data_IF_936625055543
#
_entry.id   IF_936625055543
#
_cell.length_a   1.000
_cell.length_b   1.000
_cell.length_c   1.000
_cell.angle_alpha   90.00
_cell.angle_beta   90.00
_cell.angle_gamma   90.00
#
_symmetry.space_group_name_H-M   'P 1'
#
loop_
_entity.id
_entity.type
_entity.pdbx_description
1 polymer ?
#
# COMPACT_ATOMS: atom_id res chain seq x y z
N UNK A 1 26.84 33.08 60.51
CA UNK A 1 27.22 32.04 59.96
C UNK A 1 25.81 31.34 59.63
N UNK A 2 24.76 31.65 58.89
CA UNK A 2 23.44 30.81 58.03
C UNK A 2 24.11 29.58 56.94
N UNK A 3 23.56 28.72 57.05
CA UNK A 3 23.83 27.41 56.09
C UNK A 3 22.32 27.17 55.64
N UNK A 4 22.42 27.19 54.15
CA UNK A 4 21.26 26.85 53.75
C UNK A 4 21.03 25.70 53.13
N UNK A 5 20.15 24.80 52.82
CA UNK A 5 20.27 23.16 52.82
C UNK A 5 19.55 23.45 51.85
N UNK A 6 19.48 23.13 50.59
CA UNK A 6 18.49 23.11 49.29
C UNK A 6 18.17 22.03 49.07
N UNK A 7 16.84 21.38 48.81
CA UNK A 7 16.27 20.12 48.90
C UNK A 7 15.52 20.29 47.66
N UNK A 8 15.78 19.64 46.40
CA UNK A 8 15.48 19.82 45.36
C UNK A 8 15.04 18.18 45.43
N UNK A 9 14.08 18.03 45.15
CA UNK A 9 13.00 16.92 45.24
C UNK A 9 12.62 17.30 43.71
N UNK A 10 12.97 15.75 42.81
CA UNK A 10 12.60 15.51 41.58
C UNK A 10 11.67 14.35 41.78
N UNK A 11 10.68 14.79 41.59
CA UNK A 11 8.88 14.31 40.97
C UNK A 11 9.60 13.39 39.91
N UNK A 12 9.84 12.32 39.31
CA UNK A 12 9.73 11.58 38.63
C UNK A 12 8.76 11.20 37.47
N UNK A 13 7.83 11.68 36.57
CA UNK A 13 6.51 11.44 36.54
C UNK A 13 6.84 10.33 35.49
N UNK A 14 6.33 9.16 35.65
CA UNK A 14 6.46 7.95 35.40
C UNK A 14 5.12 7.95 33.86
N UNK A 15 5.62 8.35 32.41
CA UNK A 15 4.76 8.36 31.89
C UNK A 15 4.36 6.92 31.65
N UNK A 16 3.04 6.33 32.22
CA UNK A 16 2.15 4.88 31.93
C UNK A 16 2.42 4.99 30.05
N UNK A 17 2.90 4.43 29.62
CA UNK A 17 3.39 3.96 27.96
C UNK A 17 2.22 2.83 28.05
N UNK A 18 0.78 2.57 28.21
CA UNK A 18 0.09 1.83 27.76
C UNK A 18 0.04 1.73 26.46
N UNK A 19 0.61 0.73 25.32
CA UNK A 19 0.60 0.78 24.66
C UNK A 19 -1.14 0.45 23.52
N UNK A 20 -1.69 1.97 23.37
CA UNK A 20 -3.26 1.69 22.71
C UNK A 20 -3.18 0.69 21.57
N UNK A 21 -3.85 -1.15 22.04
CA UNK A 21 -4.20 -1.49 20.80
C UNK A 21 -5.43 -0.68 20.73
N UNK A 22 -5.22 -0.23 19.41
CA UNK A 22 -6.34 0.19 18.43
C UNK A 22 -6.86 -0.49 17.59
N UNK A 23 -8.32 -1.56 18.00
CA UNK A 23 -8.85 -2.73 17.54
C UNK A 23 -9.35 -1.85 16.35
N UNK A 24 -8.52 -2.35 14.96
CA UNK A 24 -9.28 -1.88 13.46
C UNK A 24 -10.64 -2.70 13.59
N UNK A 25 -11.41 -1.56 13.77
CA UNK A 25 -12.89 -2.01 13.34
C UNK A 25 -13.19 -2.66 12.29
N UNK A 26 -13.47 -3.81 11.99
CA UNK A 26 -13.76 -4.49 10.97
C UNK A 26 -14.73 -4.13 10.22
N UNK A 27 -14.88 -4.09 9.04
CA UNK A 27 -16.07 -3.45 8.35
C UNK A 27 -17.27 -4.31 8.62
N UNK A 28 -18.63 -2.89 8.87
CA UNK A 28 -19.80 -3.90 9.53
C UNK A 28 -20.92 -4.43 8.01
N UNK A 29 -20.04 -4.21 6.76
CA UNK A 29 -20.63 -4.75 5.12
C UNK A 29 -19.34 -5.06 4.59
N UNK A 30 -19.71 -6.21 3.51
CA UNK A 30 -18.93 -6.08 2.88
C UNK A 30 -18.29 -5.20 2.24
N UNK A 31 -17.02 -5.06 1.75
CA UNK A 31 -16.13 -4.21 1.08
C UNK A 31 -16.05 -4.19 -0.63
N UNK A 32 -16.30 -3.61 -1.16
CA UNK A 32 -16.28 -4.09 -2.95
C UNK A 32 -14.68 -3.44 -3.08
N UNK A 33 -14.12 -4.22 -4.02
CA UNK A 33 -12.66 -3.47 -4.17
C UNK A 33 -12.05 -3.60 -5.56
N UNK A 34 -11.66 -2.78 -6.82
CA UNK A 34 -10.86 -2.60 -7.70
C UNK A 34 -9.47 -2.51 -7.15
N UNK A 35 -8.83 -3.76 -7.83
CA UNK A 35 -7.20 -3.76 -7.46
C UNK A 35 -6.35 -3.60 -8.72
N UNK A 36 -5.66 -2.67 -8.80
CA UNK A 36 -4.66 -2.48 -10.50
C UNK A 36 -3.14 -2.59 -9.95
N UNK A 37 -2.18 -2.35 -10.68
CA UNK A 37 -1.14 -2.14 -10.78
C UNK A 37 -0.42 -1.88 -12.38
N UNK A 38 1.24 -1.22 -12.78
CA UNK A 38 1.43 -1.82 -13.32
C UNK A 38 1.04 -1.12 -14.82
N UNK A 39 -0.13 -0.12 -14.77
CA UNK A 39 -0.62 0.41 -16.33
C UNK A 39 0.69 0.89 -17.14
N UNK A 40 1.62 1.18 -16.90
CA UNK A 40 2.85 1.61 -17.45
C UNK A 40 2.97 2.35 -18.40
N UNK A 41 1.78 3.80 -18.36
CA UNK A 41 1.28 4.89 -19.24
C UNK A 41 -0.25 3.83 -20.35
N UNK A 42 -0.41 3.25 -20.10
CA UNK A 42 -1.67 2.58 -21.01
C UNK A 42 -2.83 2.71 -20.42
N UNK A 43 -2.76 4.09 -21.49
CA UNK A 43 -4.37 4.37 -21.38
C UNK A 43 -5.67 3.83 -21.68
N UNK A 44 -5.91 2.83 -22.07
CA UNK A 44 -6.85 2.47 -22.52
C UNK A 44 -6.90 1.32 -21.03
N UNK A 45 -5.82 0.67 -20.35
CA UNK A 45 -6.22 0.20 -19.14
C UNK A 45 -6.55 1.31 -18.32
N UNK A 46 -6.20 2.41 -17.82
CA UNK A 46 -6.70 3.19 -17.17
C UNK A 46 -8.05 3.50 -17.35
N UNK A 47 -8.78 3.50 -18.40
CA UNK A 47 -9.93 3.68 -19.20
C UNK A 47 -10.86 2.48 -18.42
N UNK A 48 -10.15 1.27 -18.63
CA UNK A 48 -10.82 0.02 -18.53
C UNK A 48 -10.92 -0.19 -16.35
N UNK A 49 -10.05 0.49 -16.28
CA UNK A 49 -10.42 0.73 -14.46
C UNK A 49 -11.42 1.83 -14.34
N UNK A 50 -11.58 3.08 -14.91
CA UNK A 50 -12.83 4.07 -14.63
C UNK A 50 -13.85 3.61 -15.05
N UNK A 51 -14.15 2.92 -16.16
CA UNK A 51 -15.10 2.18 -16.48
C UNK A 51 -16.01 1.61 -15.17
N UNK A 52 -14.95 0.45 -14.29
CA UNK A 52 -15.26 -0.30 -13.51
C UNK A 52 -15.54 0.34 -12.11
N UNK A 53 -14.62 1.78 -11.65
CA UNK A 53 -14.57 2.36 -10.81
C UNK A 53 -15.85 2.69 -9.92
N UNK A 54 -17.09 2.83 -10.73
CA UNK A 54 -18.27 3.67 -10.16
C UNK A 54 -19.15 2.46 -9.61
N UNK A 55 -18.38 1.02 -9.54
CA UNK A 55 -19.35 -0.28 -9.37
C UNK A 55 -18.59 -0.95 -7.64
N UNK A 56 -17.43 -0.15 -6.89
CA UNK A 56 -16.80 -0.45 -6.18
C UNK A 56 -17.01 0.51 -5.36
N UNK A 57 -16.69 0.34 -3.83
CA UNK A 57 -16.53 1.11 -2.53
C UNK A 57 -15.25 1.70 -2.70
N UNK A 58 -14.22 1.03 -3.09
CA UNK A 58 -12.62 1.66 -2.97
C UNK A 58 -12.06 0.97 -4.11
N UNK A 59 -10.95 1.84 -4.64
CA UNK A 59 -9.95 1.62 -5.69
C UNK A 59 -8.97 1.65 -5.20
N UNK A 60 -7.69 0.02 -5.27
CA UNK A 60 -6.76 0.30 -5.07
C UNK A 60 -5.61 0.13 -6.32
N UNK A 61 -4.98 1.07 -6.33
CA UNK A 61 -3.76 1.37 -7.34
C UNK A 61 -2.04 0.81 -6.68
N UNK A 62 -1.38 -0.22 -7.19
CA UNK A 62 -0.52 -1.16 -6.53
C UNK A 62 0.88 -0.30 -7.17
N UNK A 63 0.90 0.87 -7.60
CA UNK A 63 2.23 1.80 -8.54
C UNK A 63 2.80 1.25 -9.99
N UNK A 64 3.60 1.34 -10.63
CA UNK A 64 4.04 1.63 -11.83
C UNK A 64 3.02 2.50 -12.95
N UNK A 65 2.52 3.36 -12.05
CA UNK A 65 1.69 4.18 -13.21
C UNK A 65 2.43 4.57 -14.86
N UNK A 66 3.57 5.41 -14.38
CA UNK A 66 4.15 5.36 -15.82
C UNK A 66 5.10 4.07 -16.17
N UNK A 67 5.97 4.93 -17.34
CA UNK A 67 7.71 4.20 -17.12
C UNK A 67 8.65 4.79 -17.44
N UNK A 68 9.29 3.99 -16.55
CA UNK A 68 11.09 4.93 -16.02
C UNK A 68 10.92 6.30 -15.69
N UNK A 69 9.54 7.00 -14.65
CA UNK A 69 9.63 8.15 -14.48
C UNK A 69 9.13 9.26 -15.72
N UNK A 70 8.81 8.62 -16.89
CA UNK A 70 8.20 9.59 -17.94
C UNK A 70 6.61 9.44 -18.14
N UNK A 71 5.95 10.61 -18.31
CA UNK A 71 4.77 10.83 -18.64
C UNK A 71 3.95 10.39 -17.85
N UNK A 72 4.10 10.69 -15.87
CA UNK A 72 3.26 10.18 -15.18
C UNK A 72 1.97 11.01 -15.68
N UNK A 73 2.08 11.83 -16.02
CA UNK A 73 0.68 12.92 -15.96
C UNK A 73 -0.20 12.33 -16.81
N UNK A 74 -0.12 11.76 -18.19
CA UNK A 74 -1.32 11.05 -18.57
C UNK A 74 -2.08 10.04 -18.15
N UNK A 75 -1.63 8.94 -17.65
CA UNK A 75 -1.99 7.95 -16.70
C UNK A 75 -2.52 8.87 -15.56
N UNK A 76 -2.48 9.63 -14.65
CA UNK A 76 -3.23 10.42 -13.71
C UNK A 76 -3.94 11.56 -14.38
N UNK A 77 -4.19 11.51 -15.28
CA UNK A 77 -5.15 12.65 -15.54
C UNK A 77 -5.86 11.67 -16.14
N UNK A 78 -6.19 10.46 -16.71
CA UNK A 78 -7.43 9.73 -17.48
C UNK A 78 -7.81 8.97 -15.87
N UNK A 79 -7.10 8.52 -15.02
CA UNK A 79 -7.54 8.19 -13.52
C UNK A 79 -8.17 8.86 -12.78
N UNK A 80 -7.82 10.38 -12.78
CA UNK A 80 -8.71 11.23 -11.98
C UNK A 80 -10.00 11.51 -12.39
N UNK A 81 -10.90 10.76 -13.25
CA UNK A 81 -11.96 10.71 -13.68
C UNK A 81 -12.71 9.75 -12.71
N UNK A 82 -11.80 9.17 -11.42
CA UNK A 82 -12.59 8.29 -10.81
C UNK A 82 -13.04 9.05 -9.58
N UNK A 83 -14.47 8.80 -9.50
CA UNK A 83 -14.63 9.80 -8.01
C UNK A 83 -15.41 8.93 -6.50
N UNK A 84 -14.42 7.34 -7.16
CA UNK A 84 -14.23 6.62 -6.34
C UNK A 84 -13.46 6.67 -5.09
N UNK A 85 -13.17 6.87 -3.86
CA UNK A 85 -12.40 6.80 -2.72
C UNK A 85 -11.01 5.78 -3.32
N UNK A 86 -10.11 6.49 -3.55
CA UNK A 86 -8.53 5.71 -3.90
C UNK A 86 -7.67 5.61 -3.86
N UNK A 87 -6.98 4.66 -2.99
CA UNK A 87 -6.03 4.43 -2.35
C UNK A 87 -4.70 4.38 -3.56
N UNK A 88 -3.81 4.74 -3.47
CA UNK A 88 -2.41 4.73 -4.67
C UNK A 88 -1.04 4.28 -3.79
N UNK A 89 -0.06 3.62 -3.90
CA UNK A 89 1.38 3.31 -3.77
C UNK A 89 2.24 3.95 -5.34
N UNK A 90 3.11 4.79 -5.01
CA UNK A 90 3.97 4.65 -5.78
C UNK A 90 4.80 3.19 -6.04
N UNK A 91 5.38 3.36 -6.97
CA UNK A 91 5.94 2.26 -7.90
C UNK A 91 7.11 2.38 -7.78
N UNK A 92 8.40 1.65 -8.54
CA UNK A 92 9.71 2.09 -8.83
C UNK A 92 9.13 2.78 -10.17
N UNK A 93 8.27 2.91 -10.82
CA UNK A 93 8.62 3.98 -12.37
C UNK A 93 8.61 5.74 -11.29
N UNK A 94 7.78 5.89 -10.50
CA UNK A 94 7.58 7.22 -9.87
C UNK A 94 7.96 7.04 -8.56
N UNK A 95 7.56 8.90 -8.01
CA UNK A 95 7.67 8.77 -6.23
C UNK A 95 6.50 9.20 -5.75
N UNK A 96 6.19 9.16 -4.57
CA UNK A 96 5.20 9.80 -3.90
C UNK A 96 4.93 11.31 -4.11
N UNK A 97 6.00 12.12 -3.75
CA UNK A 97 5.95 13.48 -4.35
C UNK A 97 6.00 13.72 -5.78
N UNK A 98 6.06 12.95 -6.81
CA UNK A 98 5.47 12.59 -8.19
C UNK A 98 4.26 12.69 -8.26
N UNK A 99 3.50 11.72 -7.75
CA UNK A 99 1.91 11.27 -7.95
C UNK A 99 1.40 12.37 -7.43
N UNK A 100 1.99 12.78 -5.89
CA UNK A 100 0.87 14.24 -4.97
C UNK A 100 0.72 15.24 -5.56
N UNK A 101 1.95 15.88 -6.99
CA UNK A 101 2.07 16.93 -7.47
C UNK A 101 0.91 17.29 -8.71
N UNK A 102 0.87 15.45 -9.50
CA UNK A 102 0.21 14.84 -10.11
C UNK A 102 -1.24 15.32 -9.67
N UNK A 103 -1.56 14.48 -8.82
CA UNK A 103 -3.10 14.89 -7.98
C UNK A 103 -3.67 16.26 -7.77
N UNK A 104 -2.60 17.18 -7.17
CA UNK A 104 -3.14 18.66 -6.95
C UNK A 104 -2.83 19.03 -8.26
N UNK A 105 -2.45 18.78 -9.28
CA UNK A 105 -2.60 19.32 -10.65
C UNK A 105 -4.11 18.79 -11.57
N UNK A 106 -4.30 18.20 -11.43
CA UNK A 106 -5.65 17.58 -11.55
C UNK A 106 -6.77 18.25 -10.85
N UNK A 107 -6.48 18.22 -9.83
CA UNK A 107 -7.87 18.16 -8.51
C UNK A 107 -8.28 16.80 -8.15
N UNK A 108 -7.99 15.64 -8.24
CA UNK A 108 -8.11 14.33 -7.90
C UNK A 108 -8.30 14.59 -6.26
N UNK A 109 -9.57 14.83 -5.68
CA UNK A 109 -9.48 14.84 -4.13
C UNK A 109 -9.66 13.44 -3.39
N UNK A 110 -10.52 12.42 -4.46
CA UNK A 110 -10.24 10.84 -3.48
C UNK A 110 -9.28 10.31 -3.73
N UNK A 111 -8.61 10.45 -4.37
CA UNK A 111 -7.23 9.63 -4.33
C UNK A 111 -6.33 10.27 -3.04
N UNK A 112 -5.84 8.81 -2.02
CA UNK A 112 -4.73 8.79 -1.40
C UNK A 112 -3.36 8.22 -1.58
N UNK A 113 -2.16 8.69 -1.24
CA UNK A 113 -1.21 8.55 -2.24
C UNK A 113 -0.44 7.93 -0.70
N UNK A 114 -0.04 6.79 -0.55
CA UNK A 114 0.57 6.27 0.93
C UNK A 114 2.27 5.29 0.48
N UNK A 115 2.76 5.95 1.53
CA UNK A 115 4.21 5.41 1.54
C UNK A 115 4.76 5.23 2.98
N UNK A 116 4.80 4.53 3.56
CA UNK A 116 4.70 4.24 4.89
C UNK A 116 4.09 5.06 6.24
N UNK A 117 2.98 5.13 5.52
CA UNK A 117 2.02 5.59 6.55
C UNK A 117 0.56 4.97 5.81
N UNK A 118 -0.81 5.59 6.77
CA UNK A 118 -2.14 4.82 6.22
C UNK A 118 -3.48 5.67 6.18
N UNK A 119 -4.34 5.88 6.07
CA UNK A 119 -5.53 5.89 5.89
C UNK A 119 -6.50 5.32 5.94
N UNK A 120 -7.76 5.54 6.67
CA UNK A 120 -9.60 4.84 7.05
C UNK A 120 -10.10 5.29 5.98
N UNK A 121 -10.49 4.07 5.28
CA UNK A 121 -12.07 4.76 4.88
C UNK A 121 -12.70 3.28 4.79
N UNK A 122 -14.51 3.97 5.08
CA UNK A 122 -15.43 3.63 5.83
C UNK A 122 -14.87 2.67 6.94
N UNK A 123 -14.27 2.57 8.02
CA UNK A 123 -13.99 1.92 9.13
C UNK A 123 -12.87 1.10 8.75
N UNK A 124 -12.35 0.82 7.33
CA UNK A 124 -11.28 -0.20 6.99
C UNK A 124 -10.07 0.89 6.70
N UNK A 125 -9.01 -0.37 7.55
CA UNK A 125 -7.55 0.96 7.95
C UNK A 125 -6.86 0.27 6.46
N UNK A 126 -6.09 1.11 5.76
CA UNK A 126 -5.28 0.74 4.42
C UNK A 126 -3.90 1.25 4.87
N UNK A 127 -3.05 0.63 4.78
CA UNK A 127 -1.71 0.92 5.23
C UNK A 127 -0.86 0.87 3.35
N UNK A 128 0.61 1.96 3.31
CA UNK A 128 0.82 2.42 1.94
C UNK A 128 2.07 1.51 2.16
N UNK A 129 3.35 0.79 0.93
CA UNK A 129 4.60 0.76 0.90
C UNK A 129 4.52 0.94 -1.01
N UNK A 130 5.52 2.35 -1.08
CA UNK A 130 5.67 2.21 -2.48
C UNK A 130 7.11 2.09 -2.75
N UNK A 131 7.64 1.82 -4.34
CA UNK A 131 9.00 1.69 -4.69
C UNK A 131 9.31 0.20 -4.87
N UNK A 132 10.43 0.06 -5.41
CA UNK A 132 10.74 -1.76 -5.64
C UNK A 132 11.57 -2.10 -4.31
N UNK A 133 11.29 -2.93 -4.04
CA UNK A 133 11.92 -3.52 -2.68
C UNK A 133 12.09 -5.10 -3.16
N UNK A 134 13.47 -5.90 -2.64
CA UNK A 134 14.73 -4.69 -2.34
C UNK A 134 15.27 -4.12 -3.78
N UNK A 135 16.62 -3.71 -4.00
CA UNK A 135 16.77 -2.55 -4.81
C UNK A 135 17.08 -3.12 -6.04
N UNK A 136 16.39 -3.06 -6.69
CA UNK A 136 15.83 -3.36 -8.30
C UNK A 136 17.75 -2.84 -9.26
N UNK A 137 17.90 -4.15 -10.17
CA UNK A 137 18.58 -3.57 -11.31
C UNK A 137 18.98 -2.38 -12.27
N UNK A 138 17.75 -1.95 -12.07
CA UNK A 138 17.10 -0.71 -13.27
C UNK A 138 18.45 0.55 -13.00
N UNK A 139 18.94 0.52 -11.83
CA UNK A 139 20.01 1.62 -11.71
C UNK A 139 19.11 2.66 -11.31
N UNK A 140 20.00 4.03 -11.61
CA UNK A 140 19.22 5.46 -10.74
C UNK A 140 17.83 6.18 -11.28
N UNK A 141 17.14 5.70 -11.83
CA UNK A 141 15.78 6.11 -12.38
C UNK A 141 14.84 5.17 -11.62
N UNK A 142 14.95 4.33 -11.15
CA UNK A 142 14.37 3.23 -10.16
C UNK A 142 14.28 4.35 -8.89
N UNK A 143 13.18 4.02 -8.44
CA UNK A 143 12.93 4.35 -6.96
C UNK A 143 12.91 3.09 -6.04
N UNK A 144 13.64 2.42 -5.70
CA UNK A 144 14.05 1.75 -4.88
C UNK A 144 14.39 2.01 -3.21
N UNK A 145 13.99 0.64 -2.42
CA UNK A 145 14.01 0.62 -0.99
C UNK A 145 15.41 -0.47 -0.84
N UNK A 146 15.74 -0.37 0.34
CA UNK A 146 16.69 -1.50 1.00
C UNK A 146 15.69 -2.04 1.74
N UNK A 147 15.49 -3.65 1.95
CA UNK A 147 14.93 -4.46 2.83
C UNK A 147 14.45 -3.45 4.42
N UNK A 148 15.92 -3.04 5.00
CA UNK A 148 15.68 -2.20 6.11
C UNK A 148 15.10 -0.93 5.87
N UNK A 149 14.95 -0.29 5.00
CA UNK A 149 14.40 0.99 5.05
C UNK A 149 12.59 0.77 4.79
N UNK A 150 12.66 -0.77 3.94
CA UNK A 150 11.32 -0.94 3.78
C UNK A 150 10.72 -1.75 5.38
N UNK A 151 11.51 -1.95 6.44
CA UNK A 151 11.13 -2.24 7.65
C UNK A 151 10.55 -1.30 8.28
N UNK A 152 11.79 -0.26 8.06
CA UNK A 152 11.38 1.11 8.96
C UNK A 152 10.25 1.51 8.29
N UNK A 153 9.73 1.90 7.49
CA UNK A 153 8.36 2.39 7.22
C UNK A 153 7.43 1.78 7.22
N UNK A 154 7.13 0.25 7.64
CA UNK A 154 6.43 -0.92 7.81
C UNK A 154 6.37 -0.75 9.12
N UNK A 155 6.89 -0.23 10.31
CA UNK A 155 6.90 -0.29 11.30
C UNK A 155 5.51 0.05 11.85
N UNK A 156 5.46 0.85 12.01
CA UNK A 156 3.61 1.26 11.80
C UNK A 156 2.03 0.66 11.35
N UNK A 157 2.54 -0.60 10.51
CA UNK A 157 1.70 -0.80 9.74
C UNK A 157 0.64 -1.37 10.58
N UNK A 158 -0.50 -1.01 10.95
CA UNK A 158 -1.58 -1.56 11.57
C UNK A 158 -1.95 -3.31 11.49
N UNK A 159 -2.53 -3.68 12.38
CA UNK A 159 -3.01 -5.56 12.22
C UNK A 159 -4.58 -5.38 11.18
N UNK A 160 -4.53 -6.12 10.84
CA UNK A 160 -5.92 -6.38 10.33
C UNK A 160 -6.10 -5.18 8.78
N UNK A 161 -4.98 -4.54 8.76
CA UNK A 161 -5.06 -3.49 7.45
C UNK A 161 -5.48 -3.59 5.91
N UNK A 162 -6.07 -3.64 4.74
CA UNK A 162 -5.96 -3.80 3.84
C UNK A 162 -4.25 -3.22 3.70
N UNK A 163 -3.59 -4.23 3.21
CA UNK A 163 -1.63 -3.64 3.36
C UNK A 163 -1.51 -3.50 1.48
N UNK A 164 -1.01 -2.01 0.84
CA UNK A 164 -0.96 -1.95 -0.25
C UNK A 164 0.83 -1.82 -0.44
N UNK A 165 1.49 -2.77 -1.38
CA UNK A 165 2.66 -2.83 -1.54
C UNK A 165 2.97 -2.49 -2.54
N UNK A 166 3.80 -2.38 -3.71
CA UNK A 166 4.56 -2.20 -5.11
C UNK A 166 4.90 -3.55 -4.81
N UNK A 167 6.18 -3.40 -4.10
CA UNK A 167 6.53 -5.27 -4.27
C UNK A 167 5.94 -6.06 -3.70
N UNK A 168 5.93 -7.49 -4.24
CA UNK A 168 5.50 -8.69 -3.54
C UNK A 168 5.68 -8.71 -2.60
N UNK A 169 5.34 -9.93 -1.97
CA UNK A 169 6.14 -10.51 -0.48
C UNK A 169 6.87 -11.53 -0.63
N UNK A 170 7.85 -11.85 -0.25
CA UNK A 170 8.95 -13.10 -0.89
C UNK A 170 7.82 -14.32 -0.85
N UNK A 171 8.46 -14.91 -2.25
CA UNK A 171 7.50 -16.49 -2.47
C UNK A 171 6.26 -16.47 -1.98
N UNK A 172 5.52 -15.25 -2.53
CA UNK A 172 4.07 -15.20 -2.82
C UNK A 172 3.86 -14.01 -4.22
N UNK A 173 2.85 -14.84 -5.34
CA UNK A 173 2.61 -13.99 -6.38
C UNK A 173 4.15 -12.96 -6.57
N UNK A 174 5.33 -13.42 -6.70
CA UNK A 174 6.58 -13.17 -6.99
C UNK A 174 7.30 -13.60 -7.76
N UNK A 175 6.87 -14.63 -8.77
CA UNK A 175 7.37 -15.08 -9.64
C UNK A 175 7.84 -14.76 -10.93
N UNK A 176 8.72 -14.27 -11.65
CA UNK A 176 9.26 -13.66 -13.05
C UNK A 176 8.69 -14.91 -14.05
N UNK A 177 9.16 -14.36 -15.25
CA UNK A 177 9.12 -15.68 -16.53
C UNK A 177 9.66 -16.48 -16.04
N UNK A 178 10.83 -17.13 -15.65
CA UNK A 178 11.68 -17.77 -15.52
C UNK A 178 11.58 -18.75 -14.18
N UNK A 179 10.58 -17.91 -12.90
CA UNK A 179 9.86 -18.84 -12.68
C UNK A 179 10.94 -18.26 -11.09
N UNK A 180 11.79 -17.53 -10.95
CA UNK A 180 13.08 -17.14 -10.01
C UNK A 180 11.86 -16.24 -8.90
N UNK A 181 12.06 -16.12 -7.55
CA UNK A 181 11.20 -15.15 -6.53
C UNK A 181 12.01 -14.44 -6.64
N UNK A 182 11.30 -12.74 -6.47
CA UNK A 182 12.16 -11.76 -6.46
C UNK A 182 11.18 -10.68 -5.60
N UNK A 183 10.09 -11.17 -4.62
CA UNK A 183 9.99 -10.33 -3.93
C UNK A 183 10.30 -9.37 -2.72
N UNK A 184 9.96 -9.28 -2.11
CA UNK A 184 10.76 -8.81 -0.85
C UNK A 184 10.52 -9.14 0.64
N UNK A 185 11.60 -9.55 1.70
CA UNK A 185 11.98 -9.52 2.44
C UNK A 185 10.84 -9.25 4.35
N UNK A 186 11.20 -7.84 3.95
CA UNK A 186 10.42 -6.65 4.73
C UNK A 186 8.85 -6.81 4.19
N UNK A 187 8.08 -7.09 3.03
CA UNK A 187 7.16 -7.01 3.05
C UNK A 187 6.30 -8.14 3.38
N UNK A 188 6.92 -9.41 3.43
CA UNK A 188 6.63 -10.34 4.03
C UNK A 188 6.58 -10.73 5.27
N UNK A 189 7.77 -10.14 6.01
CA UNK A 189 7.69 -9.64 7.47
C UNK A 189 6.44 -9.43 7.87
N UNK A 190 6.37 -8.32 7.23
CA UNK A 190 5.25 -7.22 7.87
C UNK A 190 3.82 -7.75 7.62
N UNK A 191 3.43 -8.68 6.66
CA UNK A 191 2.22 -9.25 6.61
C UNK A 191 2.24 -10.41 7.35
N UNK A 192 3.18 -11.34 7.59
CA UNK A 192 3.40 -12.20 8.83
C UNK A 192 3.06 -11.93 10.20
N UNK A 193 3.58 -10.64 10.30
CA UNK A 193 3.29 -9.75 11.30
C UNK A 193 2.02 -9.23 12.22
N UNK A 194 1.43 -8.44 11.05
CA UNK A 194 0.05 -7.66 11.16
C UNK A 194 -1.07 -8.41 10.66
N UNK A 195 -0.92 -9.29 10.03
CA UNK A 195 -2.23 -10.54 9.40
C UNK A 195 -3.07 -9.49 8.63
N UNK A 196 -2.81 -8.61 7.81
CA UNK A 196 -3.72 -8.13 7.09
C UNK A 196 -4.95 -8.30 6.34
N UNK A 197 -6.31 -8.07 6.11
CA UNK A 197 -7.39 -8.58 5.60
C UNK A 197 -7.09 -8.86 4.49
N UNK A 198 -6.22 -8.16 3.64
CA UNK A 198 -5.88 -8.25 1.91
C UNK A 198 -4.30 -7.92 1.56
N UNK A 199 -3.70 -8.15 1.37
CA UNK A 199 -2.13 -7.84 0.54
C UNK A 199 -2.45 -7.56 -0.81
N UNK A 200 -2.41 -6.66 -1.26
CA UNK A 200 -2.48 -5.84 -2.86
C UNK A 200 -1.05 -5.77 -3.63
N UNK A 201 -0.34 -6.03 -4.26
CA UNK A 201 0.87 -5.71 -5.05
C UNK A 201 0.77 -5.98 -6.63
N UNK A 202 1.96 -5.71 -7.42
CA UNK A 202 2.73 -5.67 -9.13
C UNK A 202 3.75 -6.04 -8.98
N UNK A 203 4.41 -5.70 -9.33
CA UNK A 203 6.07 -5.23 -9.77
C UNK A 203 6.60 -6.41 -10.54
N UNK A 204 6.08 -7.60 -10.39
CA UNK A 204 6.29 -8.85 -11.01
C UNK A 204 5.01 -9.15 -12.18
N UNK A 205 5.84 -8.57 -13.42
CA UNK A 205 5.15 -9.22 -14.34
C UNK A 205 4.72 -10.47 -14.46
N UNK A 206 5.29 -11.64 -14.24
CA UNK A 206 5.09 -12.56 -14.07
C UNK A 206 4.18 -13.26 -13.74
N UNK A 207 3.92 -12.54 -12.38
CA UNK A 207 2.69 -13.16 -11.79
C UNK A 207 1.57 -12.51 -11.28
N UNK A 208 1.54 -11.31 -12.43
CA UNK A 208 0.12 -10.55 -12.82
C UNK A 208 -1.33 -11.54 -12.38
N UNK A 209 -2.23 -10.98 -11.68
CA UNK A 209 -3.38 -11.69 -11.32
C UNK A 209 -3.39 -13.07 -10.80
N UNK A 210 -2.17 -13.71 -10.17
CA UNK A 210 -1.75 -14.50 -9.39
C UNK A 210 -2.73 -14.02 -8.10
N UNK A 211 -2.50 -15.12 -7.32
CA UNK A 211 -3.28 -15.14 -5.59
C UNK A 211 -2.51 -16.04 -4.88
N UNK A 212 -2.03 -15.58 -3.51
CA UNK A 212 -1.62 -16.69 -2.69
C UNK A 212 -1.81 -16.46 -1.62
N UNK A 213 -1.24 -17.16 -0.17
CA UNK A 213 -1.91 -17.07 0.77
C UNK A 213 -0.53 -16.58 1.57
N UNK A 214 -0.57 -15.91 3.18
CA UNK A 214 0.79 -15.94 4.00
C UNK A 214 0.01 -15.74 4.99
N UNK A 215 -0.07 -17.26 5.66
CA UNK A 215 -1.26 -17.12 7.01
C UNK A 215 -2.58 -17.49 6.18
N UNK A 216 -3.79 -16.47 7.16
CA UNK A 216 -4.73 -15.97 7.31
C UNK A 216 -4.79 -15.15 5.84
N UNK A 217 -3.44 -14.20 5.68
CA UNK A 217 -3.68 -13.35 4.77
C UNK A 217 -3.72 -13.49 3.16
N UNK A 218 -5.25 -13.62 2.25
CA UNK A 218 -5.06 -13.27 1.43
C UNK A 218 -3.74 -11.89 0.11
N UNK A 219 -2.70 -12.58 -0.81
CA UNK A 219 -1.69 -12.05 -1.21
C UNK A 219 -2.47 -11.70 -2.53
N UNK A 220 -2.29 -10.74 -3.39
CA UNK A 220 -3.03 -10.28 -4.53
C UNK A 220 -1.86 -9.79 -5.57
N UNK A 221 -1.15 -10.02 -6.83
CA UNK A 221 -0.71 -9.35 -7.65
C UNK A 221 -1.56 -8.71 -8.31
N UNK A 222 -2.21 -7.48 -8.62
CA UNK A 222 -3.03 -7.21 -9.18
C UNK A 222 -3.21 -6.80 -10.55
N UNK A 223 -1.91 -6.26 -11.47
CA UNK A 223 -1.83 -6.26 -12.98
C UNK A 223 -2.79 -5.15 -13.44
N UNK A 224 -2.36 -5.11 -14.65
CA UNK A 224 -2.89 -3.60 -15.14
C UNK A 224 -4.26 -4.25 -15.54
N UNK A 225 -4.67 -4.71 -15.59
CA UNK A 225 -6.67 -5.39 -16.26
C UNK A 225 -7.44 -5.20 -14.58
N UNK A 226 -6.88 -5.02 -13.79
CA UNK A 226 -7.77 -4.45 -12.60
C UNK A 226 -8.30 -5.75 -12.11
N UNK A 227 -8.53 -6.14 -10.69
CA UNK A 227 -9.22 -7.76 -10.30
C UNK A 227 -10.23 -6.86 -9.07
N UNK A 228 -11.37 -7.53 -9.57
CA UNK A 228 -11.90 -7.52 -8.22
C UNK A 228 -11.74 -7.79 -7.30
N UNK A 229 -12.37 -7.36 -5.79
CA UNK A 229 -12.52 -8.35 -4.53
C UNK A 229 -12.82 -8.27 -3.77
N UNK A 230 -13.59 -8.64 -2.69
CA UNK A 230 -14.74 -8.82 -1.85
C UNK A 230 -14.04 -9.04 -0.19
N UNK A 231 -14.07 -7.80 0.37
CA UNK A 231 -13.61 -8.03 1.64
C UNK A 231 -15.10 -8.41 2.70
N UNK A 232 -15.01 -9.48 3.12
CA UNK A 232 -16.28 -9.98 4.00
C UNK A 232 -15.86 -8.94 5.36
N UNK A 233 -17.32 -8.61 5.40
CA UNK A 233 -17.68 -8.21 6.79
C UNK A 233 -17.37 -9.07 8.08
N UNK A 234 -16.49 -8.91 9.16
CA UNK A 234 -16.49 -9.86 10.32
C UNK A 234 -17.78 -10.31 10.97
N UNK A 235 -18.04 -11.57 10.77
CA UNK A 235 -19.24 -11.84 11.72
C UNK A 235 -20.18 -12.51 10.73
N UNK A 236 -20.18 -12.55 9.76
CA UNK A 236 -21.00 -13.26 8.71
C UNK A 236 -20.31 -15.06 8.51
N UNK A 237 -20.72 -15.70 9.80
CA UNK A 237 -20.30 -17.16 9.79
C UNK A 237 -21.77 -17.54 8.43
N UNK A 238 -21.27 -18.73 7.19
CA UNK A 238 -22.45 -19.24 6.75
C UNK A 238 -22.51 -20.64 7.33
#
# INVERSE_FOLDING_TARGET
MRRYTDKTSHAQTLHDQTPIRRNAQTPTRNMELLLFSDVHGDLDACRRIVDRAADVDVVVGAGDFCVARRNLQAPIDALSAIDTPTVLVPGNAETEDEIAKQLSATGWSEAHVLHGDGVTIDGQPFYGLGGGVPITPFGPWSYDLSEEEARSLLADCPDGAVFVSHSPPKNAVDRDSKGKSLGSTAVREAVERTEPVLTVCGHIHGSWGETAEIGPTPVVNAGPDGVAWILSAAGVDH
#
